data_IF_660687421395
#
_entry.id   IF_660687421395
#
_cell.length_a   1.000
_cell.length_b   1.000
_cell.length_c   1.000
_cell.angle_alpha   90.00
_cell.angle_beta   90.00
_cell.angle_gamma   90.00
#
_symmetry.space_group_name_H-M   'P 1'
#
loop_
_entity.id
_entity.type
_entity.pdbx_description
1 polymer ?
#
# COMPACT_ATOMS: atom_id res chain seq x y z
N UNK A 1 10.52 -7.04 6.37
CA UNK A 1 9.84 -7.97 6.90
C UNK A 1 8.56 -7.73 5.76
N UNK A 2 7.62 -8.94 6.26
CA UNK A 2 6.41 -8.62 4.78
C UNK A 2 5.38 -7.54 5.43
N UNK A 3 5.17 -6.72 4.39
CA UNK A 3 4.57 -5.38 4.51
C UNK A 3 3.27 -6.25 5.04
N UNK A 4 2.69 -5.59 6.26
CA UNK A 4 1.80 -6.06 6.79
C UNK A 4 0.48 -4.41 6.56
N UNK A 5 -0.75 -4.82 7.23
CA UNK A 5 -1.95 -3.73 7.57
C UNK A 5 -1.72 -2.50 8.23
N UNK A 6 -0.83 -2.68 9.26
CA UNK A 6 -0.32 -2.23 10.12
C UNK A 6 0.41 -0.70 9.21
N UNK A 7 1.81 -1.25 8.24
CA UNK A 7 2.81 -1.07 7.45
C UNK A 7 1.71 -0.16 6.36
N UNK A 8 0.57 -0.37 5.72
CA UNK A 8 0.01 -0.31 5.04
C UNK A 8 -1.38 1.58 5.72
N UNK A 9 -1.30 1.00 6.71
CA UNK A 9 -2.18 2.38 7.59
C UNK A 9 -1.24 3.21 7.78
N UNK A 10 0.02 2.98 8.50
CA UNK A 10 1.25 3.92 8.48
C UNK A 10 1.27 5.10 7.15
N UNK A 11 1.32 4.46 6.08
CA UNK A 11 1.26 4.92 4.86
C UNK A 11 0.28 6.15 4.37
N UNK A 12 -1.26 5.59 5.48
CA UNK A 12 -2.19 6.73 5.10
C UNK A 12 -1.82 8.03 4.71
N UNK A 13 -2.07 8.93 3.79
CA UNK A 13 -1.61 10.30 3.68
C UNK A 13 -0.30 10.68 3.56
N UNK A 14 0.75 9.87 3.31
CA UNK A 14 1.90 10.25 2.51
C UNK A 14 2.39 9.55 1.52
N UNK A 15 3.26 10.76 1.12
CA UNK A 15 4.34 10.08 -0.66
C UNK A 15 4.73 9.04 0.04
N UNK A 16 4.78 7.84 -0.94
CA UNK A 16 5.23 6.97 -0.68
C UNK A 16 5.62 6.35 -2.12
N UNK A 17 6.97 5.39 -1.77
CA UNK A 17 7.64 4.85 -3.18
C UNK A 17 7.22 3.16 -2.60
N UNK A 18 6.64 2.51 -3.43
CA UNK A 18 5.93 0.80 -3.10
C UNK A 18 6.79 -0.02 -4.28
N UNK A 19 7.15 -0.99 -4.01
CA UNK A 19 8.33 -1.67 -4.53
C UNK A 19 6.85 -3.12 -4.25
N UNK A 20 6.81 -3.63 -6.09
CA UNK A 20 5.57 -4.95 -6.26
C UNK A 20 6.35 -6.20 -5.91
N UNK A 21 5.92 -6.80 -5.80
CA UNK A 21 6.62 -8.43 -5.90
C UNK A 21 7.03 -9.19 -7.13
N UNK A 22 7.36 -8.07 -8.06
CA UNK A 22 8.17 -8.14 -9.30
C UNK A 22 9.21 -7.53 -9.50
N UNK A 23 9.29 -6.40 -8.37
CA UNK A 23 10.51 -5.46 -7.95
C UNK A 23 10.38 -4.31 -9.08
N UNK A 24 9.09 -3.77 -9.32
CA UNK A 24 8.65 -3.01 -10.04
C UNK A 24 8.32 -1.98 -8.77
N UNK A 25 8.46 -0.54 -9.36
CA UNK A 25 8.83 0.68 -8.25
C UNK A 25 7.71 1.49 -8.76
N UNK A 26 6.65 1.98 -8.00
CA UNK A 26 6.06 3.54 -7.97
C UNK A 26 6.40 4.43 -7.15
N UNK A 27 5.96 5.85 -7.29
CA UNK A 27 5.88 6.70 -6.19
C UNK A 27 4.45 7.38 -6.44
N UNK A 28 4.02 7.32 -5.34
CA UNK A 28 2.65 8.33 -5.20
C UNK A 28 2.04 8.49 -3.86
N UNK A 29 1.62 9.27 -3.92
CA UNK A 29 0.02 9.48 -2.44
C UNK A 29 -0.81 8.66 -2.19
N UNK A 30 -0.68 8.36 -1.10
CA UNK A 30 -1.87 6.83 -0.18
C UNK A 30 -2.86 7.89 0.01
N UNK A 31 -3.79 7.93 -0.84
CA UNK A 31 -5.47 8.45 -0.98
C UNK A 31 -6.28 7.53 0.01
N UNK A 32 -5.73 6.40 0.11
CA UNK A 32 -6.98 5.55 0.73
C UNK A 32 -6.17 4.25 1.58
N UNK A 33 -6.79 3.60 2.43
CA UNK A 33 -6.02 2.63 3.20
C UNK A 33 -7.66 2.10 3.83
N UNK A 34 -8.11 -0.02 3.33
CA UNK A 34 -8.71 -0.92 3.89
C UNK A 34 -8.25 -1.35 4.68
N UNK A 35 -8.52 -2.17 5.92
CA UNK A 35 -8.38 -2.77 6.11
C UNK A 35 -8.85 -4.26 6.01
N UNK A 36 -8.12 -5.65 6.15
CA UNK A 36 -8.73 -6.65 6.08
C UNK A 36 -9.89 -7.23 5.97
N UNK A 37 -10.67 -6.60 7.10
CA UNK A 37 -12.38 -6.37 7.36
C UNK A 37 -13.05 -5.82 6.21
N UNK A 38 -12.75 -4.60 5.52
CA UNK A 38 -13.01 -3.65 5.13
C UNK A 38 -12.96 -3.20 3.46
N UNK A 39 -12.08 -4.10 3.08
CA UNK A 39 -11.49 -4.17 1.72
C UNK A 39 -12.09 -5.60 0.79
N UNK A 40 -12.53 -6.22 1.07
CA UNK A 40 -13.29 -7.34 0.39
C UNK A 40 -12.28 -8.12 -0.14
N UNK A 41 -10.77 -8.49 0.20
CA UNK A 41 -9.67 -9.30 -0.35
C UNK A 41 -9.36 -9.91 0.60
N UNK A 42 -10.21 -10.30 2.16
CA UNK A 42 -9.28 -11.03 3.65
C UNK A 42 -8.36 -10.31 3.49
N UNK A 43 -7.78 -9.44 3.34
CA UNK A 43 -6.12 -8.70 3.38
C UNK A 43 -6.21 -6.78 3.32
N UNK A 44 -5.48 -6.52 3.93
CA UNK A 44 -5.56 -5.14 3.60
C UNK A 44 -5.27 -4.02 2.10
N UNK A 45 -5.43 -3.11 2.18
CA UNK A 45 -5.41 -2.62 0.72
C UNK A 45 -5.18 -1.06 0.61
N UNK A 46 -4.33 -0.66 -0.08
CA UNK A 46 -4.32 0.89 -0.43
C UNK A 46 -4.56 1.60 -1.81
N UNK A 47 -4.71 2.88 -1.79
CA UNK A 47 -4.66 3.14 -3.00
C UNK A 47 -3.79 3.84 -3.22
N UNK A 48 -3.10 4.86 -4.49
CA UNK A 48 -2.43 5.90 -4.80
C UNK A 48 -3.11 6.89 -5.75
N UNK A 49 -3.05 7.87 -5.84
CA UNK A 49 -3.61 8.82 -5.94
C UNK A 49 -3.79 9.21 -7.92
N UNK A 50 -2.65 7.86 -8.09
CA UNK A 50 -3.24 7.55 -9.27
C UNK A 50 -4.40 6.49 -9.93
N UNK A 51 -5.11 6.37 -8.45
CA UNK A 51 -6.17 5.42 -8.20
C UNK A 51 -6.35 4.11 -8.87
N UNK A 52 -4.71 3.34 -8.73
CA UNK A 52 -4.41 2.28 -8.63
C UNK A 52 -4.57 1.83 -7.15
N UNK A 53 -5.11 0.75 -7.03
CA UNK A 53 -5.05 -0.26 -5.81
C UNK A 53 -4.10 -0.98 -5.78
N UNK A 54 -3.24 -1.22 -4.19
CA UNK A 54 -2.86 -2.33 -4.35
C UNK A 54 -2.58 -3.00 -2.91
N UNK A 55 -3.03 -4.52 -2.86
CA UNK A 55 -3.01 -5.44 -2.05
C UNK A 55 -2.02 -5.46 -1.28
N UNK A 56 -1.99 -5.93 0.11
CA UNK A 56 -0.67 -6.10 0.81
C UNK A 56 -0.05 -7.48 0.43
N UNK A 57 -0.78 -8.83 0.07
CA UNK A 57 0.22 -9.68 -0.87
C UNK A 57 0.86 -9.03 -2.71
N UNK A 58 0.45 -7.90 -2.91
CA UNK A 58 1.10 -7.86 -4.03
C UNK A 58 2.14 -6.45 -3.80
N UNK A 59 2.50 -6.51 -2.34
CA UNK A 59 3.35 -5.02 -1.94
C UNK A 59 4.92 -6.18 -1.50
N UNK A 60 6.09 -5.84 -1.69
CA UNK A 60 7.27 -6.47 -1.04
C UNK A 60 7.92 -5.21 -0.38
N UNK A 61 7.37 -3.99 -0.67
CA UNK A 61 8.27 -3.32 -0.04
C UNK A 61 7.13 -1.94 0.25
N UNK A 62 7.26 -1.05 0.96
CA UNK A 62 6.90 0.67 1.42
C UNK A 62 7.92 1.42 1.83
N UNK A 63 7.62 2.46 1.16
CA UNK A 63 8.92 3.48 1.78
C UNK A 63 7.99 4.82 2.25
N UNK A 64 7.72 5.37 3.56
CA UNK A 64 7.31 7.17 3.79
C UNK A 64 8.23 7.83 3.38
N UNK A 65 7.75 8.79 2.74
CA UNK A 65 8.93 9.25 1.48
C UNK A 65 9.20 11.11 2.29
N UNK A 66 8.35 10.92 3.41
CA UNK A 66 8.19 12.28 4.21
C UNK A 66 7.79 12.59 5.56
#
# INVERSE_FOLDING_TARGET
>A
MPVNSQTLYDSFYHNVKLTDKNGDTVEGFVIFYESEYDSGYDEAAIALNNLVEYKESDIADIEILD
#
